data_IF_615679985656
#
_entry.id   IF_615679985656
#
_cell.length_a   1.000
_cell.length_b   1.000
_cell.length_c   1.000
_cell.angle_alpha   90.00
_cell.angle_beta   90.00
_cell.angle_gamma   90.00
#
_symmetry.space_group_name_H-M   'P 1'
#
loop_
_entity.id
_entity.type
_entity.pdbx_description
1 polymer ?
#
# COMPACT_ATOMS: atom_id res chain seq x y z
N UNK A 1 -14.34 -22.17 -28.30
CA UNK A 1 -14.40 -20.94 -28.11
C UNK A 1 -13.76 -20.19 -26.76
N UNK A 2 -12.67 -19.06 -27.20
CA UNK A 2 -12.12 -18.64 -25.34
C UNK A 2 -11.59 -19.08 -24.31
N UNK A 3 -10.23 -19.32 -24.54
CA UNK A 3 -9.16 -18.94 -23.15
C UNK A 3 -8.28 -17.70 -24.06
N UNK A 4 -8.65 -16.82 -23.92
CA UNK A 4 -7.87 -15.97 -23.65
C UNK A 4 -6.71 -15.67 -22.39
N UNK A 5 -5.18 -16.10 -22.97
CA UNK A 5 -4.56 -16.22 -21.91
C UNK A 5 -4.01 -14.79 -21.33
N UNK A 6 -4.04 -14.66 -19.90
CA UNK A 6 -4.26 -12.49 -19.91
C UNK A 6 -3.06 -12.62 -19.44
N UNK A 7 -1.72 -12.91 -20.13
CA UNK A 7 -0.26 -12.73 -20.19
C UNK A 7 0.33 -11.59 -20.47
N UNK A 8 -0.34 -10.83 -21.59
CA UNK A 8 0.52 -10.18 -22.93
C UNK A 8 1.00 -8.57 -21.76
N UNK A 9 0.06 -8.51 -21.22
CA UNK A 9 -0.22 -6.77 -20.01
C UNK A 9 1.05 -6.79 -18.91
N UNK A 10 1.30 -7.94 -18.12
CA UNK A 10 2.18 -8.29 -17.10
C UNK A 10 3.67 -7.86 -17.53
N UNK A 11 4.42 -8.70 -18.63
CA UNK A 11 5.54 -8.38 -19.01
C UNK A 11 6.28 -6.87 -19.01
N UNK A 12 5.37 -5.64 -19.52
CA UNK A 12 5.86 -4.81 -19.96
C UNK A 12 5.77 -3.76 -18.39
N UNK A 13 5.45 -4.87 -17.19
CA UNK A 13 5.58 -3.89 -15.85
C UNK A 13 7.11 -4.32 -15.20
N UNK A 14 7.67 -5.25 -16.16
CA UNK A 14 9.68 -5.25 -15.86
C UNK A 14 10.28 -3.83 -15.50
N UNK A 15 10.34 -3.48 -14.20
CA UNK A 15 11.19 -2.66 -14.15
C UNK A 15 12.37 -3.05 -14.86
N UNK A 16 13.48 -1.61 -15.41
CA UNK A 16 14.82 -2.55 -16.03
C UNK A 16 15.85 -2.31 -14.94
N UNK A 17 16.14 -3.38 -14.25
CA UNK A 17 16.94 -3.18 -13.39
C UNK A 17 18.45 -3.00 -13.99
N UNK A 18 18.88 -2.42 -13.88
CA UNK A 18 20.38 -2.55 -14.22
C UNK A 18 21.30 -2.14 -12.91
N UNK A 19 21.34 -3.64 -12.57
CA UNK A 19 22.12 -3.86 -10.79
C UNK A 19 22.63 -5.31 -11.40
N UNK A 20 23.71 -5.36 -10.66
CA UNK A 20 24.45 -6.93 -10.16
C UNK A 20 24.03 -7.88 -10.04
N UNK A 21 24.07 -8.85 -9.70
CA UNK A 21 23.28 -10.23 -9.60
C UNK A 21 23.43 -10.86 -7.90
N UNK A 22 21.81 -9.85 -7.44
CA UNK A 22 21.52 -10.18 -6.30
C UNK A 22 20.08 -10.97 -6.38
N UNK A 23 19.76 -11.39 -5.30
CA UNK A 23 18.36 -12.06 -5.61
C UNK A 23 16.93 -11.00 -6.62
N UNK A 24 16.46 -11.36 -7.63
CA UNK A 24 15.31 -10.55 -7.56
C UNK A 24 14.24 -10.88 -7.17
N UNK A 25 14.44 -8.87 -6.26
CA UNK A 25 13.50 -8.86 -5.04
C UNK A 25 11.84 -8.57 -6.02
N UNK A 26 11.15 -9.79 -5.62
CA UNK A 26 9.65 -9.79 -5.88
C UNK A 26 9.16 -8.35 -5.13
N UNK A 27 8.56 -7.64 -6.44
CA UNK A 27 7.59 -6.41 -6.07
C UNK A 27 6.01 -6.25 -5.50
N UNK A 28 5.80 -6.30 -4.62
CA UNK A 28 5.03 -6.70 -4.04
C UNK A 28 3.82 -5.01 -4.06
N UNK A 29 2.67 -4.98 -5.68
CA UNK A 29 1.95 -4.13 -5.76
C UNK A 29 0.72 -3.97 -5.23
N UNK A 30 0.09 -3.45 -4.44
CA UNK A 30 -0.82 -3.08 -3.66
C UNK A 30 -2.09 -1.39 -3.98
N UNK A 31 -3.25 -1.79 -4.54
CA UNK A 31 -4.23 -0.88 -5.11
C UNK A 31 -5.44 -0.68 -4.35
N UNK A 32 -5.53 0.15 -3.74
CA UNK A 32 -6.68 0.23 -3.02
C UNK A 32 -7.10 2.59 -2.86
N UNK A 33 -7.27 2.36 -1.40
CA UNK A 33 -7.68 4.19 -1.11
C UNK A 33 -6.90 4.38 -0.16
N UNK A 34 -6.10 5.08 0.31
CA UNK A 34 -5.37 5.66 1.26
C UNK A 34 -6.25 6.75 2.20
N UNK A 35 -6.50 6.51 3.62
CA UNK A 35 -7.65 7.65 4.35
C UNK A 35 -6.63 8.20 5.24
N UNK A 36 -7.54 9.39 5.23
CA UNK A 36 -6.51 9.95 6.64
C UNK A 36 -7.39 9.27 7.89
N UNK A 37 -7.35 8.88 8.56
CA UNK A 37 -7.99 8.40 9.87
C UNK A 37 -7.90 9.95 10.75
N UNK A 38 -9.07 10.00 12.00
CA UNK A 38 -9.11 11.12 12.76
C UNK A 38 -8.53 10.24 14.13
N UNK A 39 -7.79 10.12 14.60
CA UNK A 39 -7.42 9.09 15.86
C UNK A 39 -7.38 10.37 17.11
N UNK A 40 -8.31 10.01 18.38
CA UNK A 40 -8.25 10.86 18.97
C UNK A 40 -7.65 10.87 20.37
N UNK A 41 -7.19 11.75 20.45
CA UNK A 41 -5.75 12.23 21.25
C UNK A 41 -6.02 11.61 22.81
N UNK A 42 -7.00 12.08 23.59
CA UNK A 42 -7.56 10.86 24.49
C UNK A 42 -8.14 9.84 24.33
N UNK A 43 -8.27 8.54 25.26
CA UNK A 43 -9.27 7.71 25.00
C UNK A 43 -10.46 7.27 26.06
N UNK A 44 -11.51 6.89 25.96
CA UNK A 44 -12.25 6.15 26.58
C UNK A 44 -13.24 7.65 26.45
N UNK A 45 -13.42 8.46 25.51
CA UNK A 45 -14.36 9.77 25.30
C UNK A 45 -15.28 9.52 23.85
N UNK A 46 -15.91 9.75 24.27
CA UNK A 46 -16.75 9.51 22.93
C UNK A 46 -16.58 10.84 21.68
N UNK A 47 -16.53 10.36 20.31
CA UNK A 47 -15.87 10.95 19.51
C UNK A 47 -16.33 12.86 19.46
N UNK A 48 -17.30 12.78 20.05
CA UNK A 48 -18.39 14.45 20.01
C UNK A 48 -17.41 14.92 21.17
N UNK A 49 -16.94 14.62 22.35
CA UNK A 49 -16.04 14.76 23.39
C UNK A 49 -14.80 15.00 23.14
N UNK A 50 -13.91 14.63 22.61
CA UNK A 50 -12.95 14.35 22.00
C UNK A 50 -12.05 16.05 21.60
N UNK A 51 -11.04 16.09 22.79
CA UNK A 51 -10.68 17.41 22.48
C UNK A 51 -9.62 18.53 21.25
N UNK A 52 -9.18 16.89 20.78
CA UNK A 52 -8.41 17.06 19.33
C UNK A 52 -8.30 15.77 18.77
N UNK A 53 -7.91 15.72 18.06
CA UNK A 53 -7.64 14.41 16.91
C UNK A 53 -6.00 14.45 16.15
N UNK A 54 -5.45 13.39 16.54
CA UNK A 54 -4.04 13.21 15.66
C UNK A 54 -4.56 12.59 14.33
N UNK A 55 -3.98 13.25 13.02
CA UNK A 55 -3.82 12.55 11.72
C UNK A 55 -3.08 11.43 11.92
N UNK A 56 -3.45 10.39 10.59
CA UNK A 56 -3.05 9.09 10.99
C UNK A 56 -3.44 8.47 9.61
N UNK A 57 -1.65 8.32 8.96
CA UNK A 57 -2.57 7.69 7.52
C UNK A 57 -3.32 6.15 7.55
N UNK A 58 -4.32 5.85 6.74
CA UNK A 58 -5.11 4.74 7.06
C UNK A 58 -5.61 4.12 5.72
N UNK A 59 -5.72 2.51 5.86
CA UNK A 59 -6.20 2.03 4.35
C UNK A 59 -5.41 0.74 4.57
N UNK A 60 -6.46 -0.23 4.35
CA UNK A 60 -6.03 -1.43 4.20
C UNK A 60 -4.64 -1.88 3.54
N UNK A 61 -5.21 -1.82 2.13
CA UNK A 61 -4.05 -1.91 1.58
C UNK A 61 -2.92 -0.73 1.32
N UNK A 62 -3.03 0.19 1.66
CA UNK A 62 -1.91 1.30 2.03
C UNK A 62 -1.35 0.20 3.18
N UNK A 63 -1.38 -0.21 3.92
CA UNK A 63 -0.82 -0.53 5.55
C UNK A 63 0.06 -2.07 5.25
N UNK A 64 -0.32 -2.67 4.30
CA UNK A 64 -0.11 -3.91 3.81
C UNK A 64 1.47 -3.32 2.81
N UNK A 65 1.36 -2.42 2.31
CA UNK A 65 2.84 -1.83 1.71
C UNK A 65 3.20 -1.52 2.73
N UNK A 66 3.16 -0.75 3.06
CA UNK A 66 4.20 -0.22 4.16
C UNK A 66 4.09 -1.75 5.12
N UNK A 67 3.79 -2.36 5.61
CA UNK A 67 4.66 -3.71 6.67
C UNK A 67 5.10 -4.19 5.47
N UNK A 68 5.02 -4.56 4.32
CA UNK A 68 6.08 -5.09 3.51
C UNK A 68 7.42 -4.72 3.18
N UNK A 69 7.37 -3.30 3.20
CA UNK A 69 8.65 -2.60 3.10
C UNK A 69 8.95 -2.63 4.41
N UNK A 70 8.34 -2.21 5.48
CA UNK A 70 9.60 -2.33 6.83
C UNK A 70 9.87 -3.52 7.08
N UNK A 71 9.43 -4.87 6.69
CA UNK A 71 9.78 -6.09 6.88
C UNK A 71 11.16 -6.59 6.34
N UNK A 72 11.28 -5.47 4.70
CA UNK A 72 12.63 -5.60 3.98
C UNK A 72 12.63 -6.14 2.35
N UNK A 73 10.87 -6.00 2.30
CA UNK A 73 10.14 -6.01 0.84
C UNK A 73 10.10 -5.59 -0.01
N UNK A 74 10.21 -5.73 -1.46
CA UNK A 74 9.96 -4.51 -2.28
C UNK A 74 8.30 -4.44 -2.15
N UNK A 75 7.97 -3.21 -2.27
CA UNK A 75 6.40 -3.02 -2.83
C UNK A 75 6.27 -1.42 -3.35
N UNK A 76 4.58 -1.27 -3.83
CA UNK A 76 4.68 -0.20 -4.05
C UNK A 76 3.23 0.09 -3.90
N UNK A 77 2.71 1.08 -3.82
CA UNK A 77 0.96 1.54 -3.85
C UNK A 77 0.72 2.25 -5.23
N UNK A 78 -0.43 2.12 -5.90
CA UNK A 78 -1.40 3.14 -6.30
C UNK A 78 -2.73 2.97 -5.87
N UNK A 79 -3.38 4.17 -5.37
CA UNK A 79 -4.44 4.41 -5.35
C UNK A 79 -4.40 5.79 -5.10
N UNK A 80 -6.09 6.38 -4.68
CA UNK A 80 -6.79 7.62 -4.45
C UNK A 80 -6.71 7.73 -3.02
N UNK A 81 -6.31 8.90 -2.92
CA UNK A 81 -6.14 9.84 -1.45
C UNK A 81 -7.81 10.33 -0.95
N UNK A 82 -8.50 9.80 -0.15
CA UNK A 82 -9.63 9.97 0.39
C UNK A 82 -9.49 10.92 1.82
#
# INVERSE_FOLDING_TARGET
MADEHISDGIDKLSLNTKGDAGTKDSLVVCFGEMLIDFVPTVGRVSLAEAPAFKKAPGGAPANVAVCVSKLGGSSAFIGKVQ
#
